data_IF_007953236858
#
_entry.id   IF_007953236858
#
_cell.length_a   1.000
_cell.length_b   1.000
_cell.length_c   1.000
_cell.angle_alpha   90.00
_cell.angle_beta   90.00
_cell.angle_gamma   90.00
#
_symmetry.space_group_name_H-M   'P 1'
#
loop_
_entity.id
_entity.type
_entity.pdbx_description
1 polymer ?
#
# COMPACT_ATOMS: atom_id res chain seq x y z
N UNK A 1 -15.03 -0.44 -8.73
CA UNK A 1 -14.42 -1.58 -8.20
C UNK A 1 -13.00 -1.23 -8.00
N UNK A 2 -12.13 -1.42 -7.15
CA UNK A 2 -10.94 -0.65 -6.89
C UNK A 2 -10.03 -2.03 -7.53
N UNK A 3 -9.22 -1.23 -8.03
CA UNK A 3 -8.21 -1.69 -9.18
C UNK A 3 -6.75 -0.73 -9.03
N UNK A 4 -5.67 -1.35 -8.15
CA UNK A 4 -4.86 -0.50 -7.82
C UNK A 4 -3.59 -0.68 -9.58
N UNK A 5 -3.19 0.15 -9.42
CA UNK A 5 -2.33 0.70 -10.93
C UNK A 5 -0.84 -0.55 -10.98
N UNK A 6 -0.54 -0.48 -9.71
CA UNK A 6 0.58 -1.56 -8.92
C UNK A 6 0.63 -3.08 -9.50
N UNK A 7 -0.56 -3.18 -8.96
CA UNK A 7 -1.21 -4.76 -9.29
C UNK A 7 -1.57 -5.20 -11.00
N UNK A 8 -2.22 -4.05 -11.31
CA UNK A 8 -2.31 -4.78 -12.68
C UNK A 8 -0.52 -4.74 -13.31
N UNK A 9 0.17 -3.96 -13.16
CA UNK A 9 1.91 -3.73 -13.82
C UNK A 9 2.47 -5.44 -13.46
N UNK A 10 1.99 -6.27 -12.46
CA UNK A 10 2.26 -7.72 -11.76
C UNK A 10 1.71 -8.40 -13.54
N UNK A 11 0.73 -8.41 -13.96
CA UNK A 11 0.40 -8.75 -14.62
C UNK A 11 0.16 -8.41 -16.40
N UNK A 12 0.41 -7.05 -16.54
CA UNK A 12 0.96 -6.60 -17.70
C UNK A 12 2.39 -5.30 -17.84
N UNK A 13 3.14 -5.41 -18.91
CA UNK A 13 3.79 -4.20 -19.05
C UNK A 13 3.67 -2.96 -19.55
N UNK A 14 3.03 -2.68 -18.65
CA UNK A 14 2.37 -1.21 -18.74
C UNK A 14 3.52 -0.05 -18.78
N UNK A 15 2.98 0.54 -19.72
CA UNK A 15 4.41 1.74 -20.75
C UNK A 15 3.71 3.23 -20.39
N UNK A 16 2.36 3.48 -20.00
CA UNK A 16 1.48 4.52 -19.98
C UNK A 16 1.72 4.91 -18.41
N UNK A 17 1.12 5.89 -18.60
CA UNK A 17 0.53 6.80 -17.18
C UNK A 17 -0.98 6.05 -16.69
N UNK A 18 -0.75 6.08 -15.50
CA UNK A 18 -2.42 6.11 -14.57
C UNK A 18 -3.42 6.74 -15.81
N UNK A 19 -3.11 8.26 -16.21
CA UNK A 19 -4.39 8.90 -16.40
C UNK A 19 -4.18 8.68 -18.08
N UNK A 20 -3.18 7.91 -18.75
CA UNK A 20 -3.29 7.96 -20.41
C UNK A 20 -3.91 5.76 -20.25
N UNK A 21 -3.91 6.12 -19.71
CA UNK A 21 -4.63 4.34 -18.91
C UNK A 21 -6.14 4.99 -19.13
N UNK A 22 -6.49 5.42 -17.70
CA UNK A 22 -7.87 5.90 -17.71
C UNK A 22 -8.65 6.31 -18.76
N UNK A 23 -8.02 7.15 -19.69
CA UNK A 23 -8.22 7.75 -21.13
C UNK A 23 -8.75 6.64 -21.98
N UNK A 24 -7.27 5.86 -21.96
CA UNK A 24 -7.89 4.35 -23.09
C UNK A 24 -9.00 3.26 -22.54
N UNK A 25 -9.27 2.87 -20.96
CA UNK A 25 -10.03 2.30 -20.44
C UNK A 25 -11.20 2.82 -21.14
N UNK A 26 -11.51 4.14 -20.69
CA UNK A 26 -12.79 4.83 -21.43
C UNK A 26 -12.85 4.42 -23.01
N UNK A 27 -12.41 5.07 -23.73
CA UNK A 27 -12.14 4.90 -24.99
C UNK A 27 -12.86 3.32 -25.30
N UNK A 28 -12.11 2.28 -24.28
CA UNK A 28 -12.48 1.06 -24.97
C UNK A 28 -14.05 0.62 -23.78
N UNK A 29 -15.09 1.44 -22.89
CA UNK A 29 -16.72 1.34 -22.94
C UNK A 29 -15.91 0.91 -21.13
N UNK A 30 -15.32 0.78 -20.36
CA UNK A 30 -14.99 1.54 -18.91
C UNK A 30 -15.50 2.73 -18.34
N UNK A 31 -16.10 2.79 -17.70
CA UNK A 31 -16.35 3.70 -16.74
C UNK A 31 -15.69 3.75 -15.64
N UNK A 32 -14.47 4.72 -15.67
CA UNK A 32 -13.79 5.06 -14.36
C UNK A 32 -14.57 6.18 -13.68
N UNK A 33 -15.12 5.76 -12.58
CA UNK A 33 -15.21 6.91 -11.63
C UNK A 33 -15.20 8.04 -11.25
N UNK A 34 -13.52 7.17 -10.90
CA UNK A 34 -12.38 7.75 -10.05
C UNK A 34 -11.05 7.07 -9.96
N UNK A 35 -10.33 8.37 -10.30
CA UNK A 35 -8.79 7.63 -10.24
C UNK A 35 -8.57 8.62 -9.09
N UNK A 36 -7.69 7.73 -8.16
CA UNK A 36 -7.52 7.92 -7.12
C UNK A 36 -5.49 8.06 -7.28
N UNK A 37 -4.96 8.86 -6.48
CA UNK A 37 -3.75 8.99 -6.53
C UNK A 37 -3.41 8.69 -4.83
N UNK A 38 -2.20 7.80 -4.81
CA UNK A 38 -2.73 7.86 -3.09
C UNK A 38 -1.65 8.70 -2.33
N UNK A 39 -0.78 9.36 -2.82
CA UNK A 39 0.21 10.76 -2.57
C UNK A 39 -1.06 12.01 -2.40
N UNK A 40 -2.07 11.76 -2.36
CA UNK A 40 -3.00 13.16 -3.05
C UNK A 40 -2.78 13.81 -1.14
N UNK A 41 -2.43 15.34 -1.72
CA UNK A 41 -2.58 15.61 -0.33
C UNK A 41 -1.09 15.87 0.24
N UNK A 42 -0.29 15.01 -0.04
CA UNK A 42 1.17 15.00 0.36
C UNK A 42 2.26 16.09 -0.28
N UNK A 43 2.84 16.68 0.40
CA UNK A 43 4.09 17.34 -0.64
C UNK A 43 4.88 17.64 0.15
N UNK A 44 6.08 17.74 -0.21
CA UNK A 44 7.50 18.11 0.49
C UNK A 44 7.99 17.25 1.82
N UNK A 45 7.17 16.34 2.08
CA UNK A 45 7.47 15.32 3.13
C UNK A 45 8.53 14.13 2.50
N UNK A 46 9.60 14.25 3.44
CA UNK A 46 11.00 13.20 3.42
C UNK A 46 11.59 12.05 4.12
N UNK A 47 12.04 11.50 3.84
CA UNK A 47 13.04 10.71 4.61
C UNK A 47 13.84 11.60 5.45
N UNK A 48 13.60 11.26 6.74
CA UNK A 48 14.62 12.37 7.73
C UNK A 48 15.25 10.94 8.70
N UNK A 49 17.01 11.59 9.08
CA UNK A 49 17.67 10.61 9.90
C UNK A 49 17.69 11.33 10.94
N UNK A 50 17.44 11.06 12.06
CA UNK A 50 17.77 11.96 13.30
C UNK A 50 18.75 11.96 13.86
N UNK A 51 19.68 13.18 13.87
CA UNK A 51 21.04 12.64 14.29
C UNK A 51 21.51 13.17 15.17
N UNK A 52 20.99 13.64 15.90
CA UNK A 52 20.71 14.66 17.43
C UNK A 52 19.26 14.32 18.22
N UNK A 53 19.81 14.13 19.51
CA UNK A 53 18.09 14.09 20.36
C UNK A 53 18.52 14.84 21.72
N UNK A 54 17.70 15.37 21.81
CA UNK A 54 18.15 15.99 23.60
C UNK A 54 15.96 16.91 23.82
N UNK A 55 16.34 16.28 24.71
CA UNK A 55 14.88 16.07 25.93
C UNK A 55 15.05 17.37 26.47
N UNK A 56 13.58 18.39 26.12
CA UNK A 56 13.77 19.89 26.89
C UNK A 56 13.33 19.66 28.10
N UNK A 57 14.25 20.51 28.95
CA UNK A 57 13.59 20.72 30.20
C UNK A 57 12.48 21.44 30.87
N UNK A 58 11.74 20.53 31.70
CA UNK A 58 10.30 20.89 32.06
C UNK A 58 9.15 20.87 30.74
N UNK A 59 9.05 20.46 29.89
CA UNK A 59 8.56 20.15 29.22
C UNK A 59 8.42 18.54 28.50
N UNK A 60 7.70 17.77 27.71
CA UNK A 60 7.71 16.78 27.27
C UNK A 60 8.05 16.66 25.85
N UNK A 61 8.46 17.58 25.35
CA UNK A 61 8.99 18.15 23.72
C UNK A 61 10.82 17.23 23.66
N UNK A 62 10.74 16.59 22.46
CA UNK A 62 12.32 15.85 22.31
C UNK A 62 12.45 16.94 21.17
N UNK A 63 13.90 17.72 21.06
CA UNK A 63 14.38 18.36 20.36
C UNK A 63 15.20 17.78 19.33
N UNK A 64 14.53 17.29 18.16
CA UNK A 64 15.50 16.71 17.47
C UNK A 64 16.52 17.70 16.28
N UNK A 65 17.63 17.18 15.72
CA UNK A 65 18.30 17.11 14.78
C UNK A 65 18.09 16.34 13.96
N UNK A 66 17.86 16.51 12.59
CA UNK A 66 17.62 15.68 11.34
C UNK A 66 18.14 16.10 9.93
N UNK A 67 18.96 15.15 9.56
CA UNK A 67 19.51 15.35 8.74
C UNK A 67 18.15 14.70 7.08
N UNK A 68 18.20 15.61 6.21
CA UNK A 68 17.11 15.02 5.46
C UNK A 68 17.81 15.80 3.85
N UNK A 69 19.04 14.91 3.91
CA UNK A 69 19.94 15.08 2.55
C UNK A 69 19.86 16.84 2.10
N UNK A 70 19.65 16.96 0.84
CA UNK A 70 19.42 18.18 -0.40
C UNK A 70 18.51 18.69 0.40
N UNK A 71 17.65 18.60 1.20
CA UNK A 71 16.92 20.04 2.13
C UNK A 71 17.36 20.31 3.11
N UNK A 72 18.41 19.81 3.77
CA UNK A 72 19.32 19.87 4.43
C UNK A 72 19.48 18.92 5.97
N UNK A 73 21.22 19.30 6.14
CA UNK A 73 21.40 17.82 7.43
C UNK A 73 21.35 18.47 8.74
N UNK A 74 20.95 19.26 9.09
CA UNK A 74 20.52 20.49 10.12
C UNK A 74 19.13 21.12 11.02
N UNK A 75 18.46 20.31 10.42
CA UNK A 75 16.81 20.44 10.49
C UNK A 75 16.01 20.20 11.46
N UNK A 76 15.87 21.41 12.69
CA UNK A 76 15.52 20.95 14.04
C UNK A 76 14.12 21.44 14.25
N UNK A 77 13.66 20.15 14.50
CA UNK A 77 12.15 19.60 14.79
C UNK A 77 11.96 19.17 15.53
N UNK A 78 10.95 19.69 16.99
CA UNK A 78 10.83 19.10 17.84
C UNK A 78 9.67 18.94 17.72
N UNK A 79 9.55 17.52 18.49
CA UNK A 79 8.29 16.43 18.30
C UNK A 79 8.20 16.05 20.34
N UNK A 80 6.67 15.77 20.21
CA UNK A 80 6.38 14.92 21.41
C UNK A 80 6.19 13.42 21.60
N UNK A 81 6.38 12.67 20.57
CA UNK A 81 6.74 11.39 20.20
C UNK A 81 8.10 11.02 21.01
N UNK A 82 7.74 10.01 22.05
CA UNK A 82 8.42 9.00 22.60
C UNK A 82 9.15 7.34 22.22
N UNK A 83 8.98 7.15 20.90
CA UNK A 83 9.05 5.87 20.57
C UNK A 83 10.47 6.02 19.47
N UNK A 84 10.91 7.02 19.51
CA UNK A 84 12.31 7.01 18.56
C UNK A 84 13.67 7.24 19.19
N UNK A 85 14.95 7.01 18.30
CA UNK A 85 15.89 6.33 19.01
C UNK A 85 16.78 7.24 18.01
N UNK A 86 17.74 7.58 18.59
CA UNK A 86 19.15 8.63 17.65
C UNK A 86 19.47 7.47 16.18
N UNK A 87 19.42 7.77 15.52
CA UNK A 87 20.10 7.36 14.40
C UNK A 87 18.18 6.85 13.22
N UNK A 88 17.51 6.62 14.22
CA UNK A 88 15.79 6.59 13.62
C UNK A 88 16.25 6.97 11.88
N UNK A 89 15.25 6.28 10.76
CA UNK A 89 14.91 6.94 9.83
C UNK A 89 13.14 7.47 10.50
N UNK A 90 12.63 8.64 9.91
CA UNK A 90 11.27 8.94 10.09
C UNK A 90 10.79 10.23 9.26
N UNK A 91 9.46 9.49 8.84
CA UNK A 91 9.03 11.21 7.63
C UNK A 91 9.24 12.67 8.38
N UNK A 92 9.66 13.14 7.73
CA UNK A 92 9.92 14.53 8.01
C UNK A 92 9.29 15.61 6.97
N UNK A 93 8.01 16.34 7.52
CA UNK A 93 7.39 17.42 6.53
C UNK A 93 7.71 18.62 7.20
N UNK A 94 8.63 19.10 5.66
CA UNK A 94 9.50 20.14 5.85
C UNK A 94 8.52 21.39 6.08
N UNK A 95 9.12 22.54 6.31
CA UNK A 95 8.24 24.04 6.11
C UNK A 95 8.04 24.14 4.84
N UNK A 96 6.47 24.62 4.91
CA UNK A 96 5.54 24.67 3.60
C UNK A 96 5.23 23.18 3.44
N UNK A 97 5.23 22.14 3.34
CA UNK A 97 4.75 20.45 3.20
C UNK A 97 3.38 20.76 3.44
N UNK A 98 2.48 19.56 3.18
CA UNK A 98 1.06 19.61 3.22
C UNK A 98 0.87 17.93 3.26
N UNK A 99 -0.18 17.73 3.61
CA UNK A 99 -0.72 16.99 4.75
C UNK A 99 -1.92 15.84 3.96
N UNK A 100 -2.03 14.65 4.45
CA UNK A 100 -3.75 14.46 3.93
C UNK A 100 -4.51 15.49 5.14
N UNK A 101 -5.82 15.42 4.43
CA UNK A 101 -6.72 16.85 4.97
C UNK A 101 -6.53 17.78 4.63
N UNK A 102 -5.32 17.99 3.96
CA UNK A 102 -4.79 19.81 3.89
C UNK A 102 -4.12 20.62 4.77
N UNK A 103 -3.91 19.51 5.75
CA UNK A 103 -3.06 19.65 6.63
C UNK A 103 -1.47 20.88 6.27
N UNK A 104 -1.36 22.31 6.82
CA UNK A 104 -0.17 22.96 5.72
C UNK A 104 0.69 22.82 7.31
N UNK A 105 2.13 22.32 7.03
CA UNK A 105 3.25 22.83 7.72
C UNK A 105 4.05 23.73 7.67
N UNK A 106 3.94 24.64 8.59
CA UNK A 106 5.03 25.55 8.86
C UNK A 106 6.25 25.66 9.99
N UNK A 107 7.31 26.25 10.14
CA UNK A 107 7.92 26.79 10.75
C UNK A 107 7.31 27.72 11.50
N UNK A 108 7.63 27.08 12.98
CA UNK A 108 6.83 27.35 14.24
C UNK A 108 8.06 27.60 15.46
N UNK A 109 7.09 28.51 16.58
CA UNK A 109 8.27 28.26 17.94
C UNK A 109 7.31 26.92 18.77
N UNK A 110 7.66 26.12 19.45
CA UNK A 110 6.59 25.23 19.93
C UNK A 110 7.72 25.18 21.49
N UNK A 111 6.94 26.25 22.88
CA UNK A 111 7.35 26.13 23.97
C UNK A 111 8.44 26.78 23.85
N UNK A 112 8.89 27.88 23.10
CA UNK A 112 10.20 28.80 23.01
C UNK A 112 11.30 28.00 21.86
N UNK A 113 11.08 26.76 21.74
CA UNK A 113 11.80 25.95 20.54
C UNK A 113 11.85 26.38 19.28
N UNK A 114 12.12 26.85 18.33
CA UNK A 114 12.11 26.66 16.61
C UNK A 114 11.98 25.04 16.72
N UNK A 115 11.05 25.18 15.66
CA UNK A 115 10.48 23.71 15.16
C UNK A 115 9.95 23.99 12.99
N UNK A 116 11.13 23.75 12.32
CA UNK A 116 11.24 23.80 11.10
C UNK A 116 10.81 22.81 10.47
N UNK A 117 9.69 22.29 10.88
CA UNK A 117 8.95 21.13 10.49
C UNK A 117 8.01 20.08 11.60
N UNK A 118 7.91 19.01 11.07
CA UNK A 118 6.79 18.04 11.89
C UNK A 118 7.35 16.28 11.44
N UNK A 119 8.05 15.99 12.35
CA UNK A 119 8.03 14.68 12.05
C UNK A 119 6.87 13.57 12.22
N UNK A 120 6.08 12.47 11.08
CA UNK A 120 4.89 12.24 11.19
C UNK A 120 5.15 10.81 11.57
N UNK A 121 4.20 10.55 12.16
CA UNK A 121 3.15 9.37 12.46
C UNK A 121 2.10 8.14 11.11
N UNK A 122 2.44 7.28 11.07
CA UNK A 122 1.46 6.55 9.93
C UNK A 122 -0.13 7.49 9.69
N UNK A 123 -0.23 7.57 10.81
CA UNK A 123 -1.67 7.89 10.45
C UNK A 123 -1.62 9.46 9.78
N UNK A 124 -0.80 10.62 10.83
CA UNK A 124 -1.03 11.64 9.69
C UNK A 124 -0.30 11.14 8.37
N UNK A 125 0.74 10.71 7.77
CA UNK A 125 0.44 9.98 6.03
C UNK A 125 -0.73 9.09 5.33
N UNK A 126 -2.25 9.11 6.50
CA UNK A 126 -3.00 7.98 5.75
C UNK A 126 -2.86 7.39 5.55
N UNK A 127 -1.71 6.10 6.52
CA UNK A 127 -1.32 5.03 6.49
C UNK A 127 -2.05 4.51 7.53
N UNK A 128 -2.36 2.92 7.39
CA UNK A 128 -2.77 1.58 8.07
C UNK A 128 -1.98 0.60 8.57
N UNK A 129 -1.81 -0.35 9.41
CA UNK A 129 -0.83 -1.24 9.59
C UNK A 129 -1.04 -2.64 7.99
N UNK A 130 -2.09 -2.58 7.42
CA UNK A 130 -2.08 -3.37 6.51
C UNK A 130 -1.54 -2.83 5.19
N UNK A 131 -1.30 -1.54 4.74
CA UNK A 131 -0.61 -0.10 3.99
C UNK A 131 1.25 -0.47 4.41
N UNK A 132 1.09 -0.18 5.33
CA UNK A 132 2.92 0.11 5.81
C UNK A 132 2.64 -0.47 7.70
N UNK A 133 3.84 -1.66 7.67
CA UNK A 133 3.78 -1.58 8.84
C UNK A 133 4.13 -0.79 10.23
N UNK A 134 3.51 -0.88 11.32
CA UNK A 134 3.96 -0.10 12.38
C UNK A 134 3.44 1.52 12.26
N UNK A 135 2.71 1.36 11.03
CA UNK A 135 1.45 2.61 10.76
C UNK A 135 0.42 2.79 12.24
N UNK A 136 0.19 1.99 13.06
CA UNK A 136 -0.77 2.03 14.04
C UNK A 136 0.04 2.16 15.27
N UNK A 137 1.58 2.08 15.04
CA UNK A 137 1.70 2.43 16.48
C UNK A 137 1.60 4.07 17.19
N UNK A 138 1.02 3.88 18.42
CA UNK A 138 1.61 5.40 18.86
C UNK A 138 2.51 6.20 19.09
N UNK A 139 3.04 7.83 17.86
CA UNK A 139 4.15 8.21 18.15
C UNK A 139 4.77 8.10 16.62
N UNK A 140 6.05 8.82 16.34
CA UNK A 140 6.07 8.54 14.78
C UNK A 140 6.38 6.93 13.86
N UNK A 141 6.04 7.42 12.50
CA UNK A 141 6.75 6.33 11.98
C UNK A 141 7.78 5.92 11.36
N UNK A 142 8.34 4.70 11.88
CA UNK A 142 9.98 4.38 11.98
C UNK A 142 10.09 4.05 10.56
N UNK A 143 10.65 4.07 9.79
CA UNK A 143 11.59 3.42 8.49
C UNK A 143 12.30 2.55 8.49
N UNK A 144 12.55 1.94 7.36
CA UNK A 144 13.53 1.17 7.36
C UNK A 144 14.94 1.60 7.60
N UNK A 145 15.95 1.13 8.31
CA UNK A 145 17.11 1.06 8.29
C UNK A 145 17.78 1.70 7.39
N UNK A 146 17.77 1.23 6.01
CA UNK A 146 18.74 1.55 5.07
C UNK A 146 17.47 2.81 3.93
N UNK A 147 16.50 3.71 4.66
CA UNK A 147 16.10 4.44 4.01
C UNK A 147 17.05 5.58 3.54
N UNK A 148 16.75 6.42 2.48
CA UNK A 148 18.35 7.20 1.86
C UNK A 148 17.63 8.86 2.65
N UNK A 149 18.09 9.64 3.47
CA UNK A 149 17.72 11.09 3.77
C UNK A 149 17.40 11.64 2.61
N UNK A 150 16.68 12.22 2.59
CA UNK A 150 15.75 13.62 1.52
C UNK A 150 15.27 12.66 0.47
N UNK A 151 15.11 11.35 0.38
CA UNK A 151 14.10 10.69 -0.49
C UNK A 151 12.62 11.20 -0.49
N UNK A 152 11.73 11.62 -1.25
CA UNK A 152 10.17 11.62 -1.18
C UNK A 152 9.53 10.22 -0.30
N UNK A 153 8.54 10.26 0.49
CA UNK A 153 8.15 9.65 1.64
C UNK A 153 6.99 8.72 0.70
N UNK A 154 6.76 9.34 -0.23
CA UNK A 154 5.46 8.27 -0.93
C UNK A 154 6.37 7.12 -1.47
N UNK A 155 7.54 6.78 -2.34
CA UNK A 155 7.83 5.73 -2.64
C UNK A 155 8.36 4.92 -1.67
N UNK A 156 8.62 5.24 -0.53
CA UNK A 156 9.34 4.89 0.71
C UNK A 156 7.86 3.62 1.07
N UNK A 157 7.06 4.49 1.68
CA UNK A 157 6.29 3.84 2.41
C UNK A 157 4.48 3.18 1.06
N UNK A 158 5.28 3.35 -0.18
CA UNK A 158 4.32 2.66 -1.25
C UNK A 158 2.85 3.61 -1.74
N UNK A 159 3.20 5.07 -1.48
CA UNK A 159 2.11 5.93 -2.11
C UNK A 159 2.13 6.23 -2.97
N UNK A 160 3.05 6.21 -3.70
CA UNK A 160 3.62 6.30 -4.60
C UNK A 160 2.24 5.43 -6.14
N UNK A 161 1.01 5.65 -5.94
CA UNK A 161 0.75 4.51 -6.94
C UNK A 161 -0.68 5.03 -6.88
N UNK A 162 -1.49 4.65 -7.78
CA UNK A 162 -2.98 4.76 -8.12
C UNK A 162 -4.01 3.93 -7.89
N UNK A 163 -5.25 4.25 -7.47
CA UNK A 163 -6.10 3.11 -7.69
C UNK A 163 -7.43 3.67 -8.95
N UNK A 164 -7.44 2.97 -9.84
CA UNK A 164 -8.88 3.26 -10.34
C UNK A 164 -10.33 2.70 -9.89
N UNK A 165 -10.89 3.31 -9.55
CA UNK A 165 -12.19 3.17 -9.07
C UNK A 165 -12.87 2.78 -10.65
N UNK A 166 -13.43 1.82 -10.71
CA UNK A 166 -13.87 1.30 -12.19
C UNK A 166 -15.35 0.54 -11.61
N UNK A 167 -16.47 1.42 -12.35
CA UNK A 167 -17.88 0.49 -12.32
C UNK A 167 -18.40 -0.53 -13.72
N UNK A 168 -18.32 -1.88 -13.10
CA UNK A 168 -18.59 -2.96 -13.69
C UNK A 168 -19.59 -3.33 -13.97
N UNK A 169 -20.32 -3.16 -15.17
CA UNK A 169 -21.58 -3.40 -15.81
C UNK A 169 -21.90 -4.68 -15.89
N UNK A 170 -23.37 -5.02 -15.18
CA UNK A 170 -23.11 -6.44 -15.43
C UNK A 170 -23.42 -7.40 -16.91
N UNK A 171 -23.12 -6.83 -17.50
CA UNK A 171 -22.79 -7.96 -18.98
C UNK A 171 -21.59 -8.23 -18.92
N UNK A 172 -20.45 -7.74 -17.79
CA UNK A 172 -19.12 -7.67 -18.12
C UNK A 172 -18.70 -8.67 -16.23
N UNK A 173 -19.36 -9.65 -16.70
CA UNK A 173 -18.95 -10.39 -15.18
C UNK A 173 -17.19 -10.69 -15.02
N UNK A 174 -16.69 -11.26 -16.24
CA UNK A 174 -15.46 -11.25 -16.39
C UNK A 174 -14.38 -10.33 -15.87
N UNK A 175 -15.13 -9.41 -15.62
CA UNK A 175 -13.62 -8.19 -15.37
C UNK A 175 -14.19 -7.74 -13.58
N UNK A 176 -14.71 -8.52 -12.97
CA UNK A 176 -15.26 -8.14 -11.46
C UNK A 176 -13.80 -9.08 -11.21
N UNK A 177 -12.97 -8.85 -11.39
CA UNK A 177 -11.51 -9.40 -10.30
C UNK A 177 -10.07 -8.51 -11.28
N UNK A 178 -9.42 -8.45 -10.48
CA UNK A 178 -7.84 -7.89 -10.83
C UNK A 178 -7.51 -8.23 -12.37
N UNK A 179 -7.86 -9.71 -11.69
CA UNK A 179 -6.90 -9.94 -13.32
C UNK A 179 -7.74 -10.24 -14.44
N UNK A 180 -9.25 -9.82 -14.35
CA UNK A 180 -10.39 -9.60 -15.50
C UNK A 180 -9.85 -8.22 -16.03
N UNK A 181 -9.37 -7.23 -15.40
CA UNK A 181 -9.11 -5.94 -15.41
C UNK A 181 -8.19 -5.54 -16.15
N UNK A 182 -6.87 -6.89 -16.27
CA UNK A 182 -5.60 -6.91 -16.92
C UNK A 182 -5.87 -7.67 -17.80
N UNK A 183 -6.99 -8.76 -18.37
CA UNK A 183 -6.89 -9.07 -19.30
C UNK A 183 -7.44 -8.21 -20.72
N UNK A 184 -8.13 -6.96 -19.82
CA UNK A 184 -9.06 -5.75 -20.91
C UNK A 184 -7.55 -5.10 -21.07
N UNK A 185 -6.65 -4.59 -19.96
CA UNK A 185 -5.87 -3.74 -20.26
C UNK A 185 -4.72 -4.29 -20.98
N UNK A 186 -4.31 -5.23 -21.13
CA UNK A 186 -3.15 -6.46 -22.04
C UNK A 186 -4.13 -6.29 -23.58
N UNK A 187 -5.16 -6.26 -23.69
CA UNK A 187 -5.79 -6.28 -25.15
C UNK A 187 -5.72 -4.55 -25.76
N UNK A 188 -5.87 -3.86 -24.77
CA UNK A 188 -6.17 -2.24 -24.76
C UNK A 188 -4.86 -1.46 -25.31
N UNK A 189 -3.85 -2.27 -24.68
CA UNK A 189 -2.06 -1.78 -24.94
C UNK A 189 -1.60 -2.60 -25.90
N UNK A 190 -2.12 -3.66 -26.48
CA UNK A 190 -1.56 -4.54 -27.30
C UNK A 190 -0.29 -5.48 -26.56
N UNK A 191 -0.38 -5.69 -25.14
CA UNK A 191 0.70 -6.60 -24.34
C UNK A 191 0.15 -8.34 -24.29
N UNK A 192 1.43 -8.22 -23.48
CA UNK A 192 1.13 -10.04 -23.60
C UNK A 192 0.52 -9.65 -21.80
N UNK A 193 -0.15 -10.99 -21.58
CA UNK A 193 -0.78 -11.17 -20.07
C UNK A 193 0.15 -12.19 -19.50
N UNK A 194 0.78 -11.40 -18.46
CA UNK A 194 1.58 -12.57 -17.55
C UNK A 194 1.07 -13.69 -16.23
N UNK A 195 0.20 -14.63 -16.61
CA UNK A 195 -0.24 -15.22 -15.52
C UNK A 195 0.27 -15.57 -14.62
N UNK A 196 -0.03 -15.68 -13.11
CA UNK A 196 1.07 -15.74 -12.25
C UNK A 196 1.27 -17.43 -12.00
N UNK A 197 2.54 -18.05 -11.61
CA UNK A 197 2.80 -19.24 -11.50
C UNK A 197 1.72 -20.28 -11.00
N UNK A 198 1.23 -21.19 -11.75
CA UNK A 198 0.25 -22.35 -11.05
C UNK A 198 0.64 -23.64 -10.33
N UNK A 199 2.16 -23.47 -10.25
CA UNK A 199 2.75 -24.96 -10.30
C UNK A 199 2.77 -25.10 -8.77
N UNK A 200 2.25 -25.85 -8.53
CA UNK A 200 1.74 -26.89 -7.34
C UNK A 200 1.91 -28.02 -7.58
N UNK A 201 2.67 -29.53 -6.64
CA UNK A 201 2.64 -30.55 -7.01
C UNK A 201 1.45 -31.31 -5.98
N UNK A 202 0.67 -31.90 -6.90
CA UNK A 202 -0.59 -32.14 -6.24
C UNK A 202 0.00 -34.02 -6.07
N UNK A 203 -0.05 -34.37 -4.67
CA UNK A 203 0.05 -35.65 -4.39
C UNK A 203 -1.14 -36.34 -4.50
N UNK A 204 -1.77 -37.31 -5.36
CA UNK A 204 -3.04 -37.89 -5.10
C UNK A 204 -2.71 -39.38 -3.86
N UNK A 205 -2.97 -39.25 -2.82
CA UNK A 205 -3.34 -39.90 -1.86
C UNK A 205 -4.38 -40.75 -1.93
N UNK A 206 -4.64 -42.37 -1.72
CA UNK A 206 -5.54 -43.06 -2.42
C UNK A 206 -6.62 -42.71 -1.34
N UNK A 207 -6.28 -42.75 -0.16
CA UNK A 207 -6.80 -42.20 1.13
C UNK A 207 -7.29 -40.94 1.38
N UNK A 208 -7.38 -40.02 0.80
CA UNK A 208 -8.31 -38.80 0.99
C UNK A 208 -9.54 -38.39 1.60
N UNK A 209 -9.71 -37.79 2.24
CA UNK A 209 -11.00 -38.30 3.15
C UNK A 209 -12.08 -37.72 2.84
N UNK A 210 -12.09 -37.29 1.64
CA UNK A 210 -12.98 -36.43 0.58
C UNK A 210 -13.64 -37.14 -0.79
N UNK A 211 -15.06 -37.27 -0.38
CA UNK A 211 -14.58 -38.15 -1.48
C UNK A 211 -16.23 -37.33 -2.06
N UNK A 212 -16.10 -36.60 -3.79
CA UNK A 212 -16.93 -35.99 -4.81
C UNK A 212 -17.83 -37.26 -5.66
N UNK A 213 -18.81 -36.93 -5.11
CA UNK A 213 -19.97 -37.63 -5.91
C UNK A 213 -21.15 -36.87 -7.01
N UNK A 214 -20.95 -36.78 -7.61
CA UNK A 214 -22.28 -36.04 -8.71
C UNK A 214 -23.59 -36.70 -9.03
N UNK A 215 -24.73 -36.11 -7.97
CA UNK A 215 -25.62 -36.65 -8.23
C UNK A 215 -26.79 -36.13 -9.21
N UNK A 216 -26.50 -34.99 -10.15
CA UNK A 216 -27.57 -34.48 -11.00
C UNK A 216 -26.26 -33.98 -12.55
N UNK A 217 -25.46 -35.21 -12.87
CA UNK A 217 -24.60 -35.03 -14.00
C UNK A 217 -24.71 -33.95 -15.37
N UNK A 218 -26.55 -34.08 -15.36
CA UNK A 218 -26.66 -33.36 -16.39
C UNK A 218 -26.96 -31.92 -16.43
N UNK A 219 -26.84 -31.57 -14.80
CA UNK A 219 -26.82 -29.87 -14.63
C UNK A 219 -25.34 -29.87 -13.69
N UNK A 220 -24.65 -30.73 -13.54
CA UNK A 220 -23.06 -30.53 -13.26
C UNK A 220 -22.72 -31.57 -13.48
N UNK A 221 -21.78 -31.02 -14.75
CA UNK A 221 -21.12 -32.20 -15.89
C UNK A 221 -19.41 -33.04 -14.98
N UNK A 222 -18.76 -31.79 -14.54
CA UNK A 222 -17.85 -31.93 -13.87
C UNK A 222 -17.70 -31.04 -12.11
N UNK A 223 -17.57 -31.74 -11.56
CA UNK A 223 -16.86 -30.77 -9.91
C UNK A 223 -15.92 -31.43 -9.22
N UNK A 224 -15.08 -30.70 -8.68
CA UNK A 224 -13.83 -30.73 -8.49
C UNK A 224 -13.42 -30.21 -7.00
N UNK A 225 -12.68 -31.08 -6.40
CA UNK A 225 -12.19 -30.55 -5.12
C UNK A 225 -10.67 -30.85 -4.60
N UNK A 226 -9.83 -29.94 -3.67
CA UNK A 226 -9.17 -30.35 -3.46
C UNK A 226 -8.68 -30.27 -2.19
N UNK A 227 -8.17 -31.38 -1.52
CA UNK A 227 -8.24 -31.21 -0.38
C UNK A 227 -6.93 -30.85 0.42
N UNK A 228 -6.15 -29.85 1.17
CA UNK A 228 -5.24 -29.24 1.85
C UNK A 228 -4.66 -29.49 3.18
N UNK A 229 -4.24 -30.52 3.74
CA UNK A 229 -3.78 -30.58 5.08
C UNK A 229 -2.00 -29.87 5.49
N UNK A 230 -2.24 -29.62 7.29
CA UNK A 230 -1.08 -29.15 7.37
C UNK A 230 -1.18 -27.78 7.47
N UNK A 231 -2.17 -26.86 7.03
CA UNK A 231 -2.54 -25.51 7.14
C UNK A 231 -2.28 -25.07 8.63
N UNK A 232 -0.98 -23.94 8.25
CA UNK A 232 -0.58 -22.89 9.68
C UNK A 232 -1.53 -21.56 9.63
N UNK A 233 -2.63 -21.38 10.32
CA UNK A 233 -3.43 -20.13 10.24
C UNK A 233 -2.48 -19.18 10.83
N UNK A 234 -2.47 -17.92 10.11
CA UNK A 234 -1.92 -17.05 10.94
C UNK A 234 -1.96 -15.61 9.94
N UNK A 235 -1.35 -14.73 10.32
CA UNK A 235 -1.60 -13.52 9.46
C UNK A 235 -1.05 -14.04 7.77
N UNK A 236 -1.83 -13.09 7.11
CA UNK A 236 -0.85 -12.72 5.70
C UNK A 236 0.08 -12.23 5.68
N UNK A 237 0.90 -12.32 4.17
CA UNK A 237 1.84 -11.96 4.14
C UNK A 237 1.85 -10.60 3.67
N UNK A 238 2.64 -10.16 3.52
CA UNK A 238 3.04 -8.19 3.54
C UNK A 238 2.37 -8.06 2.21
N UNK A 239 2.31 -8.55 1.13
CA UNK A 239 2.12 -8.23 -0.24
C UNK A 239 0.37 -8.50 -0.41
N UNK A 240 0.00 -9.52 0.27
CA UNK A 240 -1.44 -10.00 0.41
C UNK A 240 -2.73 -8.60 1.17
N UNK A 241 -1.66 -8.29 2.71
CA UNK A 241 -2.40 -7.20 3.04
C UNK A 241 -2.81 -5.78 2.25
N UNK A 242 -1.70 -6.09 1.73
CA UNK A 242 -1.57 -4.75 1.23
C UNK A 242 -2.26 -4.28 -0.38
N UNK A 243 -2.40 -5.88 -1.10
CA UNK A 243 -3.45 -5.89 -2.39
C UNK A 243 -5.13 -5.89 -2.04
N UNK A 244 -5.37 -5.97 -0.54
CA UNK A 244 -6.79 -6.26 -0.03
C UNK A 244 -6.50 -4.73 0.52
N UNK A 245 -6.03 -4.31 1.39
CA UNK A 245 -5.73 -2.89 1.78
C UNK A 245 -6.39 -1.95 0.35
N UNK A 246 -5.44 -1.57 -0.60
CA UNK A 246 -5.53 -0.62 -1.73
C UNK A 246 -6.57 -0.97 -2.75
N UNK A 247 -7.70 -2.27 -1.95
CA UNK A 247 -9.40 -2.81 -3.02
C UNK A 247 -10.31 -2.18 -2.04
N UNK A 248 -9.61 -1.51 -0.80
CA UNK A 248 -11.10 -1.18 0.12
C UNK A 248 -10.91 -2.53 1.00
N UNK A 249 -10.27 -3.58 1.02
CA UNK A 249 -10.73 -4.50 1.40
C UNK A 249 -9.88 -4.92 3.11
N UNK A 250 -10.03 -5.41 4.03
CA UNK A 250 -9.34 -5.79 5.53
C UNK A 250 -8.78 -7.20 5.54
N UNK A 251 -7.63 -7.05 5.92
CA UNK A 251 -7.12 -8.79 6.09
C UNK A 251 -7.45 -9.26 7.01
N UNK A 252 -7.87 -10.88 6.73
CA UNK A 252 -8.51 -11.18 7.87
C UNK A 252 -7.45 -12.15 8.70
N UNK A 253 -6.76 -13.61 7.47
CA UNK A 253 -5.87 -14.43 8.12
C UNK A 253 -5.69 -14.90 6.14
N UNK A 254 -4.23 -16.03 6.61
CA UNK A 254 -3.42 -16.20 5.49
C UNK A 254 -4.65 -16.62 5.09
N UNK A 255 -5.73 -17.43 5.19
CA UNK A 255 -6.49 -18.93 4.33
C UNK A 255 -7.53 -17.88 3.97
N UNK A 256 -8.30 -17.02 4.21
CA UNK A 256 -9.55 -16.75 4.03
C UNK A 256 -8.64 -15.48 2.70
N UNK A 257 -7.48 -14.65 3.17
CA UNK A 257 -7.07 -13.64 2.15
C UNK A 257 -6.74 -14.26 1.21
N UNK A 258 -6.02 -15.10 0.88
CA UNK A 258 -5.54 -16.00 -0.46
C UNK A 258 -7.10 -16.26 -1.59
N UNK A 259 -7.81 -16.28 -0.78
CA UNK A 259 -9.44 -16.69 -1.56
C UNK A 259 -9.96 -15.54 -2.38
N UNK A 260 -9.25 -14.40 -1.50
CA UNK A 260 -9.62 -13.27 -2.42
C UNK A 260 -8.97 -12.57 -3.06
N UNK A 261 -7.54 -13.00 -3.28
CA UNK A 261 -6.58 -12.33 -3.93
C UNK A 261 -6.33 -13.56 -5.20
N UNK A 262 -6.51 -14.57 -5.44
CA UNK A 262 -6.16 -15.58 -6.55
C UNK A 262 -7.34 -15.68 -6.92
#
# INVERSE_FOLDING_TARGET
MKVPFSWLKEYVDIDVTAQELEEKLFSCGFEVEELIPLDAGISKVVVGKIVEMEKQEGTHLTKCVVDCGDYGHDIRISTGAANMKLGDCVPAALDGSTLPGGIKIKARKMQGVESNGMLCSGEELGLNEDLFPGSEVYGLLILPEDSVPGTDIAPVVGLDDYIFDISITANRPDCQSVLGIAREVAAILGKPLHMPAMDYKAVCEPDAPITVKVEAPDLCPRYMAHYVRNIRMGESPRWMKRHLALCGLRSISNVVDRKSVV
#
